data_IF_046047850314
#
_entry.id   IF_046047850314
#
_cell.length_a   1.000
_cell.length_b   1.000
_cell.length_c   1.000
_cell.angle_alpha   90.00
_cell.angle_beta   90.00
_cell.angle_gamma   90.00
#
_symmetry.space_group_name_H-M   'P 1'
#
loop_
_entity.id
_entity.type
_entity.pdbx_description
1 polymer ?
#
# COMPACT_ATOMS: atom_id res chain seq x y z
N UNK A 1 -4.10 9.81 -35.75
CA UNK A 1 -4.68 9.10 -34.61
C UNK A 1 -3.82 7.89 -33.98
N UNK A 2 -3.05 8.14 -33.41
CA UNK A 2 -1.79 7.06 -32.83
C UNK A 2 -2.81 7.12 -31.80
N UNK A 3 -3.33 5.84 -31.62
CA UNK A 3 -3.89 4.76 -30.58
C UNK A 3 -2.81 4.75 -29.90
N UNK A 4 -2.84 5.39 -28.75
CA UNK A 4 -2.20 5.33 -27.18
C UNK A 4 -2.10 3.90 -26.67
N UNK A 5 -1.37 3.45 -27.58
CA UNK A 5 -0.74 1.68 -26.79
C UNK A 5 -0.11 1.79 -25.65
N UNK A 6 -1.06 1.56 -24.49
CA UNK A 6 -0.42 1.23 -23.13
C UNK A 6 0.45 0.19 -23.20
N UNK A 7 1.92 1.20 -23.33
CA UNK A 7 3.04 0.05 -23.30
C UNK A 7 3.42 -0.45 -21.85
N UNK A 8 3.21 0.17 -20.72
CA UNK A 8 3.73 0.14 -19.38
C UNK A 8 3.00 0.18 -18.69
N UNK A 9 2.35 -0.46 -17.41
CA UNK A 9 1.83 -0.18 -16.11
C UNK A 9 2.91 -0.39 -14.96
N UNK A 10 2.79 0.10 -14.42
CA UNK A 10 3.31 0.65 -12.97
C UNK A 10 1.89 0.14 -12.19
N UNK A 11 2.31 -1.20 -11.25
CA UNK A 11 1.37 -1.21 -10.03
C UNK A 11 2.25 -1.52 -8.77
N UNK A 12 1.74 -0.58 -8.01
CA UNK A 12 1.96 -0.54 -6.54
C UNK A 12 1.16 -1.52 -5.37
N UNK A 13 1.53 -2.10 -4.14
CA UNK A 13 0.71 -2.32 -3.44
C UNK A 13 1.06 -2.78 -2.15
N UNK A 14 0.81 -3.37 -1.05
CA UNK A 14 1.04 -3.62 0.36
C UNK A 14 1.75 -2.54 0.94
N UNK A 15 1.69 -1.06 0.81
CA UNK A 15 2.35 -0.08 1.30
C UNK A 15 2.45 -0.16 2.99
N UNK A 16 1.28 -0.41 3.08
CA UNK A 16 1.07 -0.30 4.46
C UNK A 16 1.42 0.79 5.41
N UNK A 17 1.16 2.04 4.67
CA UNK A 17 1.65 3.30 5.54
C UNK A 17 3.30 3.91 5.76
N UNK A 18 3.67 2.76 4.99
CA UNK A 18 5.41 2.56 4.77
C UNK A 18 6.05 3.48 3.98
N UNK A 19 6.00 4.75 4.34
CA UNK A 19 6.24 6.32 3.78
C UNK A 19 7.85 6.10 2.92
N UNK A 20 8.70 5.90 3.81
CA UNK A 20 9.93 5.72 3.15
C UNK A 20 10.13 4.88 2.33
N UNK A 21 9.08 3.97 1.82
CA UNK A 21 9.47 2.41 1.00
C UNK A 21 8.73 3.14 -0.15
N UNK A 22 7.47 4.06 0.09
CA UNK A 22 6.78 4.28 -1.08
C UNK A 22 7.40 5.67 -2.01
N UNK A 23 8.11 6.22 -1.29
CA UNK A 23 8.98 7.40 -1.84
C UNK A 23 10.55 6.93 -2.48
N UNK A 24 10.79 5.70 -2.20
CA UNK A 24 11.51 5.31 -3.05
C UNK A 24 11.53 4.62 -3.89
N UNK A 25 10.24 3.84 -4.09
CA UNK A 25 9.58 3.52 -5.02
C UNK A 25 8.99 4.49 -6.18
N UNK A 26 8.74 5.41 -5.90
CA UNK A 26 8.31 6.77 -6.74
C UNK A 26 9.50 7.41 -7.46
N UNK A 27 10.75 7.56 -6.65
CA UNK A 27 12.00 7.81 -6.84
C UNK A 27 12.71 7.59 -8.14
N UNK A 28 12.08 6.05 -8.23
CA UNK A 28 12.48 5.10 -9.49
C UNK A 28 11.45 4.71 -10.35
N UNK A 29 10.25 5.13 -9.93
CA UNK A 29 9.13 5.46 -11.35
C UNK A 29 9.17 6.24 -11.82
N UNK A 30 10.24 7.44 -11.38
CA UNK A 30 10.51 8.42 -11.87
C UNK A 30 11.53 8.70 -13.69
N UNK A 31 12.49 8.00 -12.88
CA UNK A 31 13.60 7.24 -13.89
C UNK A 31 12.65 6.37 -15.00
N UNK A 32 11.86 5.34 -14.95
CA UNK A 32 10.96 4.24 -15.79
C UNK A 32 10.38 4.77 -16.41
N UNK A 33 9.42 6.08 -16.06
CA UNK A 33 8.18 6.58 -16.83
C UNK A 33 7.58 6.04 -17.73
N UNK A 34 6.04 4.97 -16.68
CA UNK A 34 5.79 4.11 -17.04
C UNK A 34 4.08 5.02 -18.06
N UNK A 35 3.39 4.03 -18.81
CA UNK A 35 2.26 5.30 -19.22
C UNK A 35 1.24 5.49 -18.14
N UNK A 36 0.99 4.55 -17.18
CA UNK A 36 0.10 4.26 -15.88
C UNK A 36 0.75 3.82 -14.69
N UNK A 37 0.32 4.18 -13.43
CA UNK A 37 0.03 4.00 -12.11
C UNK A 37 -0.74 3.22 -11.88
N UNK A 38 -0.74 1.94 -11.38
CA UNK A 38 -2.13 1.34 -10.69
C UNK A 38 -1.58 1.27 -9.49
N UNK A 39 -2.62 1.45 -8.41
CA UNK A 39 -2.34 1.34 -6.89
C UNK A 39 -3.07 0.77 -6.18
N UNK A 40 -2.78 -0.26 -6.00
CA UNK A 40 -3.88 -1.56 -5.02
C UNK A 40 -3.77 -1.94 -3.91
N UNK A 41 -5.20 -1.70 -3.24
CA UNK A 41 -5.19 -2.54 -1.86
C UNK A 41 -3.68 -2.20 -0.92
N UNK A 42 -4.27 -1.68 0.93
CA UNK A 42 -3.67 -1.74 1.91
C UNK A 42 -2.16 -0.47 1.49
N UNK A 43 -2.83 0.60 0.89
CA UNK A 43 -1.42 1.51 0.95
C UNK A 43 -1.80 2.24 2.21
N UNK A 44 -2.74 1.94 3.50
CA UNK A 44 -2.40 3.23 4.39
C UNK A 44 -2.55 2.46 5.68
N UNK A 45 -3.90 2.06 5.65
CA UNK A 45 -4.13 0.86 6.58
C UNK A 45 -4.44 -0.79 6.20
N UNK A 46 -3.14 -1.86 6.87
CA UNK A 46 -3.07 -3.19 6.66
C UNK A 46 -4.75 -3.59 6.77
N UNK A 47 -4.89 -4.58 6.50
CA UNK A 47 -6.34 -5.17 7.17
C UNK A 47 -6.45 -5.12 8.43
N UNK A 48 -7.05 -4.20 9.00
CA UNK A 48 -7.18 -3.77 11.03
C UNK A 48 -8.08 -5.23 11.10
N UNK A 49 -7.44 -6.29 11.93
CA UNK A 49 -8.00 -7.13 13.07
C UNK A 49 -8.56 -6.61 13.54
N UNK A 50 -9.77 -5.83 13.69
CA UNK A 50 -10.39 -5.76 14.85
C UNK A 50 -10.98 -6.67 15.64
N UNK A 51 -10.24 -7.48 16.36
CA UNK A 51 -10.71 -8.08 17.67
C UNK A 51 -11.95 -7.26 18.72
N UNK A 52 -13.31 -7.13 18.23
CA UNK A 52 -14.06 -6.34 19.85
C UNK A 52 -13.70 -7.80 20.66
N UNK A 53 -13.53 -7.12 22.00
CA UNK A 53 -13.43 -7.54 23.28
C UNK A 53 -15.01 -8.21 23.31
N UNK A 54 -15.46 -9.81 23.02
CA UNK A 54 -16.96 -10.06 23.53
C UNK A 54 -16.38 -10.61 25.05
N UNK A 55 -16.36 -9.39 26.07
CA UNK A 55 -16.68 -9.84 27.40
C UNK A 55 -15.62 -8.81 28.08
N UNK A 56 -16.20 -8.38 29.30
CA UNK A 56 -15.46 -7.60 30.59
C UNK A 56 -14.05 -8.56 31.08
N UNK A 57 -12.59 -8.38 30.90
CA UNK A 57 -11.80 -8.65 31.77
C UNK A 57 -10.38 -7.78 31.68
N UNK A 58 -9.85 -6.63 31.71
CA UNK A 58 -8.77 -6.17 32.40
C UNK A 58 -7.38 -7.07 31.85
N UNK A 59 -7.20 -7.49 30.47
CA UNK A 59 -6.38 -7.93 29.87
C UNK A 59 -5.94 -6.81 28.43
N UNK A 60 -4.73 -5.99 28.76
CA UNK A 60 -4.36 -5.56 27.57
C UNK A 60 -3.94 -6.08 26.59
N UNK A 61 -3.92 -6.79 25.62
CA UNK A 61 -3.19 -7.50 24.67
C UNK A 61 -1.84 -6.89 24.44
N UNK A 62 -0.78 -7.06 24.92
CA UNK A 62 0.74 -6.99 24.13
C UNK A 62 0.59 -7.30 23.07
N UNK A 63 0.28 -6.18 22.09
CA UNK A 63 1.22 -6.83 20.39
C UNK A 63 2.09 -6.03 20.69
N UNK A 64 2.97 -7.27 20.35
CA UNK A 64 4.43 -7.06 20.24
C UNK A 64 4.56 -6.16 18.54
N UNK A 65 5.49 -5.01 18.79
CA UNK A 65 5.73 -4.01 17.95
C UNK A 65 6.84 -4.89 17.43
#
# INVERSE_FOLDING_TARGET
>A
MTTDVIRTVAAIYDIHGNLPALNAVLKELKNVQPDHILVGGDIVSGPSVIILPSGNSNRVPRLCQ
#
